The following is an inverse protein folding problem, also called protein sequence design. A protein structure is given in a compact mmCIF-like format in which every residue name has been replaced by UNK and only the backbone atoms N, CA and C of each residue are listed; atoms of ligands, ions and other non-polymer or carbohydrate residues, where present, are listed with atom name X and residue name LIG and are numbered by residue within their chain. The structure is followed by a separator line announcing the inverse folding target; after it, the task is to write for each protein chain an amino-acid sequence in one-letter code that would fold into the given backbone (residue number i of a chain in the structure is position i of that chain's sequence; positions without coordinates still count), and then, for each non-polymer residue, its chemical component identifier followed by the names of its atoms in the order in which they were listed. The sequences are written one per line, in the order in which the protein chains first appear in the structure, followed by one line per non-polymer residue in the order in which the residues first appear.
data_IF_371105421674
#
_entry.id   IF_371105421674
#
_cell.length_a   1.000
_cell.length_b   1.000
_cell.length_c   1.000
_cell.angle_alpha   90.00
_cell.angle_beta   90.00
_cell.angle_gamma   90.00
#
_symmetry.space_group_name_H-M   'P 1'
#
loop_
_entity.id
_entity.type
_entity.pdbx_description
1 polymer ?
#
# COMPACT_ATOMS: atom_id res chain seq x y z
N UNK A 1 -20.07 5.07 14.90
CA UNK A 1 -18.76 5.01 15.64
C UNK A 1 -18.66 3.51 15.91
N UNK A 2 -18.24 2.62 15.45
CA UNK A 2 -17.81 1.14 15.70
C UNK A 2 -16.16 1.15 15.68
N UNK A 3 -16.01 0.89 16.84
CA UNK A 3 -14.64 0.93 17.02
C UNK A 3 -14.36 -0.83 17.11
N UNK A 4 -13.45 -1.51 16.63
CA UNK A 4 -12.57 -2.59 16.98
C UNK A 4 -13.14 -3.79 17.47
N UNK A 5 -13.41 -4.59 16.59
CA UNK A 5 -13.06 -6.14 16.09
C UNK A 5 -12.16 -6.10 15.49
N UNK A 6 -10.76 -6.24 15.46
CA UNK A 6 -9.80 -7.52 14.38
C UNK A 6 -10.69 -8.51 14.33
N UNK A 7 -11.47 -8.44 13.26
CA UNK A 7 -11.66 -9.96 12.87
C UNK A 7 -11.05 -10.79 12.69
N UNK A 8 -10.46 -12.26 13.81
CA UNK A 8 -9.95 -13.18 13.48
C UNK A 8 -9.91 -14.03 12.66
N UNK A 9 -9.74 -13.88 11.37
CA UNK A 9 -9.86 -14.28 10.09
C UNK A 9 -10.57 -13.50 8.89
N UNK A 10 -10.52 -12.13 8.62
CA UNK A 10 -10.48 -11.63 7.28
C UNK A 10 -9.52 -11.53 6.46
N UNK A 11 -9.99 -12.44 5.64
CA UNK A 11 -8.77 -13.59 4.78
C UNK A 11 -7.72 -12.20 4.04
N UNK A 12 -6.88 -12.86 3.18
CA UNK A 12 -5.35 -12.14 2.65
C UNK A 12 -6.26 -11.34 1.85
N UNK A 13 -7.02 -11.31 0.93
CA UNK A 13 -7.68 -10.41 -0.40
C UNK A 13 -8.39 -8.68 0.99
N UNK A 14 -8.48 -9.16 1.63
CA UNK A 14 -8.96 -7.58 2.40
C UNK A 14 -7.72 -6.72 2.85
N UNK A 15 -6.80 -7.30 3.08
CA UNK A 15 -5.58 -6.90 3.64
C UNK A 15 -5.12 -5.92 2.52
N UNK A 16 -5.09 -7.04 1.54
CA UNK A 16 -4.36 -6.81 0.46
C UNK A 16 -4.78 -5.46 -0.46
N UNK A 17 -6.37 -5.28 -0.89
CA UNK A 17 -7.15 -4.11 -0.72
C UNK A 17 -7.10 -3.07 0.42
N UNK A 18 -6.97 -2.86 1.33
CA UNK A 18 -7.29 -2.50 2.27
C UNK A 18 -5.61 -1.32 2.12
N UNK A 19 -4.59 -2.15 2.11
CA UNK A 19 -3.55 -1.69 1.63
C UNK A 19 -2.81 -0.86 0.57
N UNK A 20 -3.71 -1.75 -0.81
CA UNK A 20 -3.57 -0.67 -1.91
C UNK A 20 -4.34 0.53 -2.17
N UNK A 21 -5.53 0.63 -0.83
CA UNK A 21 -5.84 1.89 -0.67
C UNK A 21 -5.76 2.99 -0.43
N UNK A 22 -4.75 2.17 0.93
CA UNK A 22 -3.35 3.22 1.62
C UNK A 22 -2.61 3.76 0.69
N UNK A 23 -1.89 3.23 0.06
CA UNK A 23 -1.35 3.47 -1.41
C UNK A 23 -1.60 4.79 -2.46
N UNK A 24 -2.99 4.38 -2.51
CA UNK A 24 -3.58 5.09 -3.56
C UNK A 24 -4.22 6.48 -2.65
N UNK A 25 -3.86 6.68 -1.30
CA UNK A 25 -4.19 7.74 -0.48
C UNK A 25 -5.73 7.84 -0.11
N UNK A 26 -6.28 6.43 0.13
CA UNK A 26 -7.13 6.37 0.95
C UNK A 26 -7.21 5.93 2.18
N UNK A 27 -7.29 6.72 3.17
CA UNK A 27 -7.15 6.55 4.81
C UNK A 27 -7.87 6.66 5.60
N UNK A 28 -9.03 6.06 4.88
CA UNK A 28 -10.19 6.23 5.47
C UNK A 28 -10.02 4.32 6.91
N UNK A 29 -9.47 3.73 6.58
CA UNK A 29 -8.99 2.49 7.75
C UNK A 29 -8.03 2.62 8.80
N UNK A 30 -8.57 3.47 9.48
CA UNK A 30 -7.65 4.24 10.74
C UNK A 30 -7.46 2.57 11.74
N UNK A 31 -8.14 1.59 11.77
CA UNK A 31 -7.36 0.36 12.41
C UNK A 31 -6.79 -0.12 11.55
N UNK A 32 -6.52 -0.57 9.85
CA UNK A 32 -5.42 -0.49 9.29
C UNK A 32 -4.07 0.11 9.48
N UNK A 33 -4.43 1.52 9.62
CA UNK A 33 -3.17 2.32 9.64
C UNK A 33 -2.72 2.13 10.90
N UNK A 34 -3.52 2.17 12.33
CA UNK A 34 -2.95 1.94 13.69
C UNK A 34 -2.26 0.36 13.42
N UNK A 35 -2.69 -0.74 12.78
CA UNK A 35 -2.09 -2.03 12.77
C UNK A 35 -0.52 -1.81 11.86
N UNK A 36 -0.64 -1.11 10.59
CA UNK A 36 0.72 -1.22 10.33
C UNK A 36 1.43 -0.06 10.70
N UNK A 37 1.50 0.79 11.13
CA UNK A 37 2.11 1.85 11.68
C UNK A 37 2.66 1.43 13.44
N UNK A 38 1.58 0.78 14.01
CA UNK A 38 2.20 0.46 15.41
C UNK A 38 2.05 1.50 16.30
N UNK A 39 2.51 1.42 16.91
CA UNK A 39 3.26 2.72 18.24
C UNK A 39 3.62 4.35 17.12
N UNK A 40 3.88 4.33 15.99
CA UNK A 40 4.48 5.17 14.90
C UNK A 40 3.02 5.73 14.11
N UNK A 41 2.14 5.20 14.77
CA UNK A 41 0.37 5.48 14.23
C UNK A 41 -0.12 6.22 15.16
N UNK A 42 -0.24 6.39 16.33
CA UNK A 42 -0.62 6.76 17.81
C UNK A 42 -0.75 8.82 17.02
N UNK A 43 0.19 9.42 16.86
CA UNK A 43 0.35 10.81 16.72
C UNK A 43 -0.85 11.21 15.36
N UNK A 44 -1.31 10.08 14.91
CA UNK A 44 -2.09 10.44 13.53
C UNK A 44 -3.46 10.61 14.07
N UNK A 45 -3.90 10.31 15.05
CA UNK A 45 -4.83 10.21 15.59
C UNK A 45 -5.67 11.18 16.73
N UNK A 46 -4.42 12.28 17.43
CA UNK A 46 -4.22 13.62 18.22
C UNK A 46 -5.74 14.43 17.50
N UNK A 47 -6.58 14.27 16.32
CA UNK A 47 -7.23 15.35 15.79
C UNK A 47 -6.77 16.77 15.26
N UNK A 48 -5.49 16.71 15.32
CA UNK A 48 -4.64 17.54 14.41
C UNK A 48 -3.97 17.40 13.01
N UNK A 49 -3.69 18.49 12.17
CA UNK A 49 -3.46 18.06 10.82
C UNK A 49 -1.69 17.50 10.76
N UNK A 50 -1.60 16.48 10.25
CA UNK A 50 -0.03 16.08 10.00
C UNK A 50 0.57 16.15 8.71
N UNK A 51 1.57 16.78 8.28
CA UNK A 51 2.14 16.80 6.82
C UNK A 51 3.11 15.59 6.51
N UNK A 52 3.22 14.79 7.01
CA UNK A 52 3.93 12.84 7.08
C UNK A 52 2.58 12.21 6.99
N UNK A 53 1.42 12.04 6.32
CA UNK A 53 0.67 11.54 6.38
C UNK A 53 0.81 10.85 4.95
N UNK A 54 2.02 10.51 4.13
CA UNK A 54 2.75 9.77 3.21
C UNK A 54 3.30 8.77 3.79
N UNK A 55 3.96 8.49 5.49
CA UNK A 55 3.38 7.30 5.79
C UNK A 55 2.60 6.28 5.69
N UNK A 56 1.04 6.71 5.85
CA UNK A 56 0.25 5.81 5.41
C UNK A 56 0.65 5.14 3.94
N UNK A 57 1.13 5.88 2.61
CA UNK A 57 1.32 4.88 2.08
C UNK A 57 2.40 3.83 1.54
N UNK A 58 3.51 4.49 2.70
CA UNK A 58 4.72 3.66 3.01
C UNK A 58 4.30 2.29 3.47
N UNK A 59 3.38 2.39 4.58
CA UNK A 59 3.13 1.50 5.58
C UNK A 59 1.93 0.69 4.68
N UNK A 60 1.08 1.05 3.82
CA UNK A 60 0.58 0.13 2.86
C UNK A 60 1.53 -0.17 1.86
N UNK A 61 2.54 -0.47 1.55
CA UNK A 61 3.06 -0.77 0.44
C UNK A 61 3.95 -1.76 0.96
N UNK A 62 4.25 -1.16 2.47
CA UNK A 62 5.12 -2.53 3.63
C UNK A 62 4.68 -3.77 3.45
N UNK A 63 2.92 -3.58 3.34
CA UNK A 63 2.32 -4.60 3.86
C UNK A 63 1.62 -5.33 2.89
N UNK A 64 1.93 -4.91 1.40
CA UNK A 64 1.72 -5.81 -0.17
C UNK A 64 3.24 -6.42 -0.12
N UNK A 65 4.60 -5.89 0.72
CA UNK A 65 6.07 -6.45 0.26
C UNK A 65 5.65 -7.82 0.85
N UNK A 66 4.76 -8.06 2.29
CA UNK A 66 5.12 -9.52 2.80
C UNK A 66 3.77 -10.04 2.14
N UNK A 67 2.27 -9.19 2.23
CA UNK A 67 1.19 -10.54 1.36
C UNK A 67 1.19 -9.41 0.00
N UNK A 68 1.69 -10.23 -0.82
CA UNK A 68 1.39 -9.51 -2.22
C UNK A 68 0.31 -10.29 -2.75
N UNK A 69 -0.48 -9.90 -3.81
CA UNK A 69 -1.53 -10.10 -4.54
C UNK A 69 -1.39 -9.60 -5.89
N UNK A 70 -1.60 -10.29 -7.14
CA UNK A 70 -1.25 -9.38 -8.34
C UNK A 70 -2.14 -8.09 -8.85
N UNK A 71 -3.42 -8.10 -7.62
CA UNK A 71 -4.39 -7.28 -7.68
C UNK A 71 -3.97 -5.89 -7.27
N UNK A 72 -2.57 -6.00 -6.36
CA UNK A 72 -1.99 -4.35 -5.79
C UNK A 72 -1.25 -4.02 -6.86
N UNK A 73 -1.09 -4.61 -8.10
CA UNK A 73 0.33 -4.17 -9.05
C UNK A 73 0.00 -2.65 -9.49
N UNK A 74 -1.46 -2.07 -9.60
CA UNK A 74 -1.90 -1.04 -10.18
C UNK A 74 -1.25 -0.12 -9.23
N UNK A 75 -1.58 -0.06 -8.08
CA UNK A 75 -1.59 0.61 -6.85
C UNK A 75 0.27 1.37 -6.53
N UNK A 76 1.01 0.11 -6.20
CA UNK A 76 2.52 -0.05 -6.56
C UNK A 76 2.65 0.98 -7.79
N UNK A 77 2.42 0.89 -9.26
CA UNK A 77 3.17 0.73 -10.23
C UNK A 77 2.57 2.28 -10.34
N UNK A 78 1.61 3.08 -9.77
CA UNK A 78 1.30 4.50 -9.11
C UNK A 78 2.40 5.11 -8.44
N UNK A 79 2.38 4.37 -7.17
CA UNK A 79 3.13 4.97 -6.45
C UNK A 79 5.03 5.04 -6.58
N UNK A 80 5.59 4.77 -7.53
CA UNK A 80 6.45 5.22 -8.50
C UNK A 80 6.50 6.94 -8.68
N UNK A 81 5.46 7.43 -9.13
CA UNK A 81 5.20 8.87 -9.42
C UNK A 81 4.94 9.43 -8.04
N UNK A 82 4.98 9.23 -6.28
CA UNK A 82 4.77 9.41 -5.47
C UNK A 82 5.53 10.73 -5.03
N UNK A 83 4.51 11.75 -4.45
CA UNK A 83 6.08 13.06 -4.03
C UNK A 83 6.72 12.59 -3.32
N UNK A 84 6.14 12.15 -2.51
CA UNK A 84 7.56 11.51 -1.46
C UNK A 84 8.15 10.33 -1.62
N UNK A 85 9.65 10.83 -1.47
CA UNK A 85 10.73 9.76 -1.75
C UNK A 85 10.49 8.26 -1.17
N UNK A 86 10.22 8.39 -0.10
CA UNK A 86 10.34 6.86 0.56
C UNK A 86 8.93 5.97 0.14
N UNK A 87 7.60 6.76 -0.13
CA UNK A 87 6.61 6.02 -1.03
C UNK A 87 7.29 5.27 -2.25
N UNK A 88 7.90 6.14 -3.34
CA UNK A 88 8.72 5.42 -4.33
C UNK A 88 9.35 4.54 -3.93
N UNK A 89 10.28 4.41 -2.74
CA UNK A 89 11.40 3.81 -2.31
C UNK A 89 10.92 2.28 -1.75
N UNK A 90 10.10 2.28 -1.05
CA UNK A 90 9.00 1.33 -0.71
C UNK A 90 8.29 0.39 -1.41
N UNK A 91 7.70 1.41 -2.56
CA UNK A 91 7.54 0.51 -3.65
C UNK A 91 8.59 -0.44 -4.92
N UNK A 92 9.38 0.20 -4.74
CA UNK A 92 10.55 -0.36 -5.68
C UNK A 92 11.16 -1.93 -4.57
N UNK A 93 11.02 -1.89 -3.27
CA UNK A 93 10.89 -3.17 -2.25
C UNK A 93 10.61 -4.19 -3.17
N UNK A 94 9.14 -3.94 -3.27
CA UNK A 94 8.22 -5.40 -3.24
C UNK A 94 8.95 -6.35 -4.41
N UNK A 95 9.05 -7.22 -4.36
CA UNK A 95 10.24 -7.81 -5.64
C UNK A 95 8.87 -8.22 -6.99
N UNK A 96 7.93 -8.26 -6.62
CA UNK A 96 7.15 -9.23 -7.67
C UNK A 96 6.91 -8.03 -8.43
N UNK A 97 6.75 -6.53 -8.12
CA UNK A 97 6.78 -5.48 -8.94
C UNK A 97 7.55 -5.27 -10.18
N UNK A 98 8.60 -5.75 -10.07
CA UNK A 98 9.70 -5.49 -10.92
C UNK A 98 9.47 -6.84 -12.04
N UNK A 99 8.61 -8.30 -11.53
CA UNK A 99 8.18 -9.29 -12.41
C UNK A 99 7.23 -8.74 -13.13
N UNK A 100 6.09 -8.14 -12.79
CA UNK A 100 4.67 -7.75 -13.38
C UNK A 100 5.19 -6.62 -14.27
N UNK A 101 6.16 -5.57 -14.03
CA UNK A 101 6.66 -4.36 -15.11
C UNK A 101 7.59 -5.19 -16.49
N UNK A 102 8.15 -6.18 -15.79
CA UNK A 102 9.08 -6.97 -16.53
C UNK A 102 7.86 -8.16 -17.39
N UNK A 103 6.62 -8.69 -17.30
CA UNK A 103 5.59 -9.50 -17.90
C UNK A 103 5.29 -8.41 -18.93
N UNK A 104 4.95 -6.64 -18.46
CA UNK A 104 4.12 -5.61 -19.13
C UNK A 104 4.91 -5.65 -20.28
N UNK A 105 6.01 -5.15 -19.62
CA UNK A 105 7.23 -4.64 -21.24
C UNK A 105 7.03 -5.73 -22.74
N UNK A 106 7.15 -7.06 -21.99
CA UNK A 106 7.10 -8.64 -23.20
C UNK A 106 6.10 -8.18 -23.58
N UNK A 107 5.01 -8.66 -23.06
CA UNK A 107 3.30 -8.22 -23.55
C UNK A 107 3.57 -7.21 -24.73
N UNK A 108 3.71 -6.45 -24.59
CA UNK A 108 3.79 -4.80 -25.67
C UNK A 108 4.82 -4.93 -26.85
N UNK A 109 6.04 -5.62 -26.29
CA UNK A 109 6.95 -5.46 -27.24
C UNK A 109 6.71 -7.66 -28.53
N UNK A 110 5.46 -7.92 -27.86
CA UNK A 110 5.18 -9.31 -28.67
C UNK A 110 4.21 -8.51 -28.92
N UNK A 111 3.06 -8.03 -28.98
CA UNK A 111 1.85 -7.24 -29.65
C UNK A 111 2.36 -6.36 -30.85
N UNK A 112 3.80 -6.19 -31.07
CA UNK A 112 4.48 -5.36 -32.29
C UNK A 112 5.36 -6.21 -32.89
N UNK A 113 5.07 -7.48 -33.02
CA UNK A 113 5.76 -7.97 -34.36
C UNK A 113 4.59 -9.22 -34.67
#
# INVERSE_FOLDING_TARGET
MDAGTPCRGCARPRFVDGCARLVRGDYTDAGLITALGREGAAKFFDGREHEDTYWFRVWGARGLLWAWDDSATPALLAAFGDEAWRVREMAAKVPRVRAAAQRAVARLTANTA
#
